data_IF_831449912908
#
_entry.id   IF_831449912908
#
_cell.length_a   1.000
_cell.length_b   1.000
_cell.length_c   1.000
_cell.angle_alpha   90.00
_cell.angle_beta   90.00
_cell.angle_gamma   90.00
#
_symmetry.space_group_name_H-M   'P 1'
#
loop_
_entity.id
_entity.type
_entity.pdbx_description
1 polymer ?
#
# COMPACT_ATOMS: atom_id res chain seq x y z
N UNK A 1 -0.50 -20.66 28.59
CA UNK A 1 -0.47 -20.90 27.10
C UNK A 1 0.74 -21.52 26.97
N UNK A 2 0.90 -23.16 27.06
CA UNK A 2 2.08 -23.52 26.39
C UNK A 2 2.94 -23.61 25.38
N UNK A 3 3.30 -23.38 24.35
CA UNK A 3 3.33 -22.79 23.20
C UNK A 3 4.28 -24.16 23.15
N UNK A 4 3.75 -24.92 22.13
CA UNK A 4 4.69 -26.27 22.16
C UNK A 4 5.05 -26.17 20.10
N UNK A 5 5.61 -25.28 20.22
CA UNK A 5 6.66 -25.81 18.73
C UNK A 5 7.22 -26.70 18.59
N UNK A 6 7.52 -27.75 17.98
CA UNK A 6 8.29 -28.93 17.85
C UNK A 6 9.96 -28.40 17.59
N UNK A 7 10.72 -28.56 18.56
CA UNK A 7 12.57 -28.02 17.61
C UNK A 7 12.53 -28.25 16.25
N UNK A 8 12.15 -28.94 15.66
CA UNK A 8 12.60 -28.86 14.02
C UNK A 8 11.88 -27.58 13.69
N UNK A 9 10.45 -27.44 13.87
CA UNK A 9 9.90 -26.28 12.90
C UNK A 9 10.73 -24.85 13.60
N UNK A 10 11.38 -24.89 15.03
CA UNK A 10 11.61 -23.82 15.78
C UNK A 10 12.72 -23.51 14.91
N UNK A 11 13.53 -24.46 14.41
CA UNK A 11 15.15 -24.46 14.03
C UNK A 11 14.64 -24.35 12.18
N UNK A 12 13.92 -24.67 11.73
CA UNK A 12 13.69 -23.97 10.72
C UNK A 12 13.26 -22.76 10.19
N UNK A 13 12.16 -21.84 10.96
CA UNK A 13 11.79 -20.93 11.23
C UNK A 13 13.04 -20.04 11.66
N UNK A 14 13.97 -20.32 12.21
CA UNK A 14 15.24 -19.30 12.44
C UNK A 14 16.34 -19.61 11.26
N UNK A 15 16.35 -20.67 10.61
CA UNK A 15 16.81 -20.37 9.28
C UNK A 15 16.45 -19.58 8.14
N UNK A 16 15.07 -19.49 8.24
CA UNK A 16 14.19 -18.71 7.36
C UNK A 16 14.28 -17.34 7.75
N UNK A 17 14.24 -16.96 8.96
CA UNK A 17 14.20 -15.62 9.51
C UNK A 17 15.85 -15.23 8.86
N UNK A 18 16.56 -16.19 9.19
CA UNK A 18 18.68 -15.60 9.13
C UNK A 18 18.34 -15.66 7.68
N UNK A 19 17.94 -16.35 6.64
CA UNK A 19 17.88 -16.50 5.08
C UNK A 19 17.14 -15.41 4.65
N UNK A 20 15.89 -14.56 5.29
CA UNK A 20 15.29 -13.19 4.81
C UNK A 20 16.18 -12.15 5.16
N UNK A 21 16.57 -12.26 6.51
CA UNK A 21 17.23 -10.82 7.51
C UNK A 21 18.81 -10.48 6.51
N UNK A 22 19.47 -11.66 6.04
CA UNK A 22 20.80 -12.02 5.14
C UNK A 22 20.75 -11.35 3.80
N UNK A 23 19.10 -11.79 3.29
CA UNK A 23 18.58 -11.24 1.55
C UNK A 23 18.35 -9.74 1.70
N UNK A 24 17.64 -9.59 2.80
CA UNK A 24 17.51 -7.84 3.68
C UNK A 24 18.37 -7.07 3.46
N UNK A 25 19.38 -7.17 3.97
CA UNK A 25 20.75 -6.59 4.15
C UNK A 25 21.58 -6.78 3.47
N UNK A 26 21.66 -7.58 2.34
CA UNK A 26 21.97 -7.54 1.41
C UNK A 26 21.41 -6.38 -0.12
N UNK A 27 20.31 -6.50 0.20
CA UNK A 27 19.12 -5.85 -1.17
C UNK A 27 18.80 -4.09 -0.77
N UNK A 28 18.89 -4.10 0.61
CA UNK A 28 18.63 -2.81 1.83
C UNK A 28 19.58 -1.46 0.84
N UNK A 29 19.05 -0.56 0.33
CA UNK A 29 19.20 0.70 -0.43
C UNK A 29 19.89 0.11 -1.53
N UNK A 30 19.49 -0.76 -2.09
CA UNK A 30 20.57 -1.14 -3.76
C UNK A 30 19.21 -1.21 -4.61
N UNK A 31 19.30 -1.09 -5.76
CA UNK A 31 18.76 -1.04 -6.96
C UNK A 31 18.77 -2.67 -7.26
N UNK A 32 17.38 -2.81 -7.44
CA UNK A 32 16.91 -4.18 -7.78
C UNK A 32 15.69 -3.79 -9.37
N UNK A 33 15.79 -5.17 -9.72
CA UNK A 33 14.55 -5.45 -10.77
C UNK A 33 13.36 -6.00 -9.90
N UNK A 34 12.21 -5.34 -10.27
CA UNK A 34 11.32 -5.00 -9.60
C UNK A 34 9.94 -5.71 -10.82
N UNK A 35 9.41 -6.94 -10.76
CA UNK A 35 8.39 -7.28 -11.52
C UNK A 35 6.96 -7.41 -10.96
N UNK A 36 5.13 -7.06 -11.53
CA UNK A 36 4.55 -7.22 -10.75
C UNK A 36 3.16 -6.57 -11.16
N UNK A 37 2.02 -7.31 -10.62
CA UNK A 37 0.82 -7.16 -10.99
C UNK A 37 0.36 -5.65 -10.06
N UNK A 38 -0.17 -4.29 -10.00
CA UNK A 38 -0.52 -3.34 -9.21
C UNK A 38 -2.01 -3.66 -9.10
N UNK A 39 -2.03 -4.34 -7.32
CA UNK A 39 -3.11 -4.41 -6.48
C UNK A 39 -4.06 -3.00 -6.77
N UNK A 40 -3.57 -1.79 -6.46
CA UNK A 40 -3.98 -0.57 -5.99
C UNK A 40 -3.36 0.54 -6.13
N UNK A 41 -3.72 1.84 -6.73
CA UNK A 41 -2.85 2.74 -6.60
C UNK A 41 -4.04 3.87 -5.94
N UNK A 42 -3.31 4.48 -4.76
CA UNK A 42 -3.69 4.94 -3.82
C UNK A 42 -2.86 6.20 -3.52
N UNK A 43 -3.56 7.86 -3.47
CA UNK A 43 -3.08 8.83 -2.88
C UNK A 43 -2.15 8.46 -1.31
N UNK A 44 -0.80 9.05 -1.66
CA UNK A 44 0.03 8.61 -0.30
C UNK A 44 -0.21 10.19 0.14
N UNK A 45 -0.36 10.30 1.17
CA UNK A 45 -0.81 11.42 2.23
C UNK A 45 0.30 11.49 3.82
N UNK A 46 0.95 12.35 4.01
CA UNK A 46 1.52 12.60 5.26
C UNK A 46 0.89 13.68 6.21
N UNK A 47 0.82 13.59 7.38
CA UNK A 47 -0.16 14.30 7.90
C UNK A 47 0.97 14.85 9.12
N UNK A 48 1.25 15.79 9.23
CA UNK A 48 2.89 16.74 10.28
C UNK A 48 1.54 17.72 11.23
N UNK A 49 1.63 17.33 12.45
CA UNK A 49 0.85 18.26 13.52
C UNK A 49 2.43 19.09 14.82
N UNK A 50 2.43 20.28 14.80
CA UNK A 50 2.85 21.24 15.40
C UNK A 50 2.30 21.77 16.24
N UNK A 51 2.09 21.73 17.34
CA UNK A 51 1.08 22.43 18.56
C UNK A 51 0.00 22.95 17.91
N UNK A 52 -0.92 23.56 17.67
CA UNK A 52 -2.13 23.65 17.14
C UNK A 52 -1.81 23.83 15.44
N UNK A 53 -0.74 23.77 14.95
CA UNK A 53 -1.30 23.26 13.64
C UNK A 53 -0.91 22.13 12.32
N UNK A 54 -2.01 22.14 12.30
CA UNK A 54 -1.90 20.54 11.59
C UNK A 54 -2.23 20.96 9.84
N UNK A 55 -1.33 19.63 9.24
CA UNK A 55 -1.46 19.73 7.72
C UNK A 55 -1.14 18.62 7.00
N UNK A 56 -2.24 18.35 6.00
CA UNK A 56 -2.08 17.45 5.22
C UNK A 56 -1.32 17.39 4.10
N UNK A 57 -0.24 16.81 3.53
CA UNK A 57 0.67 16.96 2.74
C UNK A 57 0.23 15.42 1.67
N UNK A 58 0.29 15.98 0.31
CA UNK A 58 0.22 15.11 -0.63
C UNK A 58 1.85 14.21 -1.39
N UNK A 59 2.45 13.34 -0.99
CA UNK A 59 3.73 13.08 -1.54
C UNK A 59 3.80 12.51 -2.50
N UNK A 60 2.52 12.28 -3.24
CA UNK A 60 3.14 10.94 -4.75
C UNK A 60 1.93 10.51 -4.30
N UNK A 61 1.91 9.11 -5.24
CA UNK A 61 1.30 7.87 -5.12
C UNK A 61 1.74 6.24 -4.35
N UNK A 62 0.78 6.00 -3.45
CA UNK A 62 1.76 4.62 -3.03
C UNK A 62 0.73 3.52 -4.08
N UNK A 63 1.34 2.60 -4.46
CA UNK A 63 1.05 1.58 -5.48
C UNK A 63 1.31 0.11 -4.28
N UNK A 64 0.05 -0.87 -4.17
CA UNK A 64 0.64 -2.07 -3.70
C UNK A 64 0.44 -3.11 -5.02
N UNK A 65 1.72 -3.71 -5.06
CA UNK A 65 1.67 -5.11 -5.77
C UNK A 65 1.25 -6.78 -5.22
N UNK A 66 0.27 -7.47 -6.19
CA UNK A 66 0.23 -8.56 -6.32
C UNK A 66 1.48 -9.53 -6.87
N UNK A 67 1.31 -10.77 -6.52
CA UNK A 67 2.42 -11.96 -7.54
C UNK A 67 4.00 -10.65 -8.12
N UNK A 68 4.48 -10.31 -7.22
CA UNK A 68 5.57 -10.02 -6.80
C UNK A 68 6.75 -10.81 -7.29
N UNK A 69 7.84 -10.21 -8.13
CA UNK A 69 9.04 -10.69 -8.19
C UNK A 69 10.09 -9.43 -7.99
N UNK A 70 11.50 -10.12 -7.09
CA UNK A 70 12.84 -9.48 -7.02
C UNK A 70 13.77 -10.02 -8.09
N UNK A 71 13.94 -9.72 -9.01
CA UNK A 71 15.02 -10.39 -10.40
C UNK A 71 13.49 -11.79 -10.49
N UNK A 72 14.24 -13.01 -9.94
CA UNK A 72 13.35 -14.16 -10.34
C UNK A 72 12.67 -14.76 -9.13
N UNK A 73 13.43 -13.69 -8.29
CA UNK A 73 12.73 -14.42 -6.66
C UNK A 73 10.95 -14.27 -6.58
N UNK A 74 10.20 -14.98 -6.42
CA UNK A 74 8.62 -14.59 -6.13
C UNK A 74 8.29 -14.25 -4.52
N UNK A 75 7.84 -12.78 -4.59
CA UNK A 75 7.47 -12.58 -2.70
C UNK A 75 6.12 -12.86 -2.77
N UNK A 76 5.53 -13.38 -1.58
CA UNK A 76 3.93 -13.53 -0.71
C UNK A 76 3.95 -12.06 -0.87
N UNK A 77 4.56 -10.99 0.53
CA UNK A 77 4.16 -10.16 0.97
C UNK A 77 4.11 -9.33 0.21
N UNK A 78 3.25 -8.18 0.80
CA UNK A 78 2.65 -7.02 0.64
C UNK A 78 4.03 -6.43 0.05
N UNK A 79 4.45 -5.66 -1.01
CA UNK A 79 5.63 -4.44 -1.49
C UNK A 79 4.63 -3.56 -1.94
N UNK A 80 5.39 -2.33 -1.54
CA UNK A 80 4.28 -1.23 -1.55
C UNK A 80 5.48 -0.48 -2.90
N UNK A 81 5.46 0.52 -3.78
CA UNK A 81 6.16 1.74 -4.32
C UNK A 81 5.65 2.66 -4.33
N UNK A 82 6.16 4.18 -3.56
CA UNK A 82 5.89 5.29 -3.85
C UNK A 82 6.39 5.90 -4.84
N UNK A 83 5.38 6.51 -5.94
CA UNK A 83 5.93 7.09 -6.99
C UNK A 83 5.74 8.59 -6.96
N UNK A 84 6.46 9.91 -7.81
CA UNK A 84 5.92 11.10 -7.22
C UNK A 84 4.64 11.66 -8.47
N UNK A 85 4.11 12.53 -8.55
CA UNK A 85 3.18 12.47 -9.02
C UNK A 85 2.95 12.73 -10.50
N UNK A 86 4.26 13.12 -11.22
CA UNK A 86 4.56 12.84 -12.30
C UNK A 86 5.06 12.46 -12.93
N UNK A 87 5.30 10.93 -12.51
CA UNK A 87 5.33 9.23 -12.62
C UNK A 87 4.15 8.85 -13.14
N UNK A 88 3.13 9.24 -11.99
CA UNK A 88 1.15 8.93 -12.48
C UNK A 88 0.92 9.22 -13.57
N UNK A 89 1.23 10.88 -14.26
CA UNK A 89 0.59 11.45 -15.06
C UNK A 89 1.78 10.93 -16.04
N UNK A 90 2.56 10.76 -16.10
CA UNK A 90 3.39 10.09 -17.14
C UNK A 90 2.77 8.31 -17.92
N UNK A 91 2.71 7.60 -17.23
CA UNK A 91 2.42 5.93 -17.36
C UNK A 91 0.92 5.79 -16.88
N UNK A 92 0.12 6.45 -16.48
CA UNK A 92 -1.16 6.51 -15.61
C UNK A 92 -1.47 5.47 -15.22
N UNK A 93 -0.63 5.10 -13.90
CA UNK A 93 -0.92 3.28 -13.62
C UNK A 93 -2.40 3.10 -13.23
N UNK A 94 -3.06 2.05 -13.11
CA UNK A 94 -4.22 1.92 -12.72
C UNK A 94 -4.04 0.16 -11.92
N UNK A 95 -5.06 -0.04 -11.40
CA UNK A 95 -5.56 -1.43 -10.69
C UNK A 95 -5.05 -2.36 -11.95
N UNK A 96 -4.43 -3.77 -12.12
CA UNK A 96 -4.41 -4.43 -12.98
C UNK A 96 -2.96 -4.29 -13.79
N UNK A 97 -2.81 -3.30 -14.12
CA UNK A 97 -1.43 -3.06 -14.63
C UNK A 97 -0.62 -4.48 -14.35
N UNK A 98 0.11 -5.00 -14.74
CA UNK A 98 1.34 -5.96 -15.17
C UNK A 98 2.64 -4.91 -15.60
N UNK A 99 3.80 -4.42 -14.64
CA UNK A 99 4.73 -3.60 -14.91
C UNK A 99 5.88 -4.28 -14.63
N UNK A 100 7.08 -3.66 -14.99
CA UNK A 100 8.44 -3.76 -14.92
C UNK A 100 9.30 -2.85 -14.67
N UNK A 101 10.07 -2.74 -13.46
CA UNK A 101 10.89 -1.43 -13.51
C UNK A 101 12.28 -1.78 -12.64
N UNK A 102 13.01 -1.10 -12.96
CA UNK A 102 14.41 -0.76 -11.46
C UNK A 102 14.25 0.36 -10.65
N UNK A 103 14.34 -0.44 -8.97
CA UNK A 103 13.84 0.82 -8.07
C UNK A 103 14.66 0.30 -6.76
N UNK A 104 14.95 1.24 -6.47
CA UNK A 104 15.53 0.75 -4.42
C UNK A 104 14.81 0.28 -3.71
N UNK A 105 15.09 -0.45 -2.86
CA UNK A 105 14.39 -1.38 -1.65
C UNK A 105 15.10 -0.78 -0.48
N UNK A 106 13.56 -0.18 0.71
CA UNK A 106 13.56 0.73 1.51
C UNK A 106 13.05 -0.15 2.50
N UNK A 107 13.21 -0.64 3.43
CA UNK A 107 12.05 -0.57 4.81
C UNK A 107 11.33 0.98 5.33
N UNK A 108 10.38 0.42 5.25
CA UNK A 108 9.53 1.90 5.96
C UNK A 108 8.75 1.18 6.63
N UNK A 109 8.38 1.75 8.22
CA UNK A 109 7.68 1.27 9.28
C UNK A 109 7.14 0.25 9.15
N UNK A 110 8.44 -0.97 8.85
CA UNK A 110 7.35 -2.39 8.79
C UNK A 110 7.35 -2.91 7.02
N UNK A 111 7.39 -2.02 6.10
CA UNK A 111 6.79 -2.23 5.30
C UNK A 111 8.26 -1.99 4.10
N UNK A 112 8.26 -3.30 3.06
CA UNK A 112 8.98 -3.20 1.71
C UNK A 112 8.67 -2.00 1.04
N UNK A 113 9.48 -0.98 0.82
CA UNK A 113 8.95 -0.13 0.22
C UNK A 113 10.14 0.04 -1.33
N UNK A 114 9.54 -0.24 -2.37
CA UNK A 114 10.31 0.37 -3.68
C UNK A 114 10.01 1.81 -3.80
N UNK A 115 11.34 2.71 -4.15
CA UNK A 115 11.34 4.03 -4.62
C UNK A 115 12.25 4.81 -5.48
N UNK A 116 12.00 5.39 -5.97
CA UNK A 116 13.07 5.95 -7.27
C UNK A 116 12.90 5.06 -8.16
N UNK A 117 11.29 4.65 -9.06
CA UNK A 117 11.37 4.00 -10.16
C UNK A 117 12.23 4.28 -11.45
N UNK A 118 13.08 3.56 -11.99
CA UNK A 118 13.43 3.64 -13.51
C UNK A 118 12.83 2.51 -14.23
N UNK A 119 12.94 3.04 -15.82
CA UNK A 119 13.02 1.81 -17.41
C UNK A 119 11.95 0.97 -17.00
N UNK A 120 10.84 1.72 -16.34
CA UNK A 120 9.47 1.54 -16.21
C UNK A 120 9.01 1.09 -17.84
N UNK A 121 8.49 -0.46 -17.30
CA UNK A 121 7.75 -1.19 -18.86
C UNK A 121 6.80 -1.69 -18.42
N UNK A 122 5.38 -1.62 -19.26
CA UNK A 122 4.12 -1.87 -18.98
C UNK A 122 3.49 -2.92 -19.94
N UNK A 123 3.97 -4.10 -18.89
CA UNK A 123 3.38 -5.67 -20.37
C UNK A 123 2.15 -5.60 -20.44
N UNK A 124 1.38 -4.74 -19.31
CA UNK A 124 -0.35 -5.49 -19.16
C UNK A 124 -0.72 -4.21 -19.09
N UNK A 125 -1.65 -3.65 -19.92
CA UNK A 125 -2.52 -2.44 -18.72
C UNK A 125 -4.03 -3.31 -18.20
N UNK A 126 -4.16 -2.89 -16.64
CA UNK A 126 -5.22 -2.97 -16.35
C UNK A 126 -6.23 -1.71 -16.84
N UNK A 127 -7.98 -2.09 -16.43
CA UNK A 127 -8.58 -1.65 -16.38
C UNK A 127 -9.29 -0.66 -14.98
N UNK A 128 -8.74 -0.84 -14.34
CA UNK A 128 -8.56 0.11 -12.70
C UNK A 128 -9.13 1.32 -12.73
N UNK A 129 -9.57 1.61 -12.01
CA UNK A 129 -9.83 3.45 -11.88
C UNK A 129 -8.27 4.17 -11.45
N UNK A 130 -8.13 5.24 -12.58
CA UNK A 130 -7.26 6.08 -12.42
C UNK A 130 -7.52 7.39 -11.86
N UNK A 131 -6.16 7.54 -10.86
CA UNK A 131 -5.93 8.31 -9.90
C UNK A 131 -5.18 9.80 -10.35
N UNK A 132 -6.00 10.54 -10.53
CA UNK A 132 -4.91 12.10 -11.25
C UNK A 132 -5.00 13.08 -10.00
N UNK A 133 -3.94 14.13 -10.75
CA UNK A 133 -3.67 14.99 -9.07
C UNK A 133 -4.77 15.97 -8.78
N UNK A 134 -5.97 16.22 -9.16
CA UNK A 134 -7.09 16.70 -9.43
C UNK A 134 -7.98 16.68 -8.57
N UNK A 135 -8.09 15.04 -9.01
CA UNK A 135 -8.75 13.90 -8.38
C UNK A 135 -8.27 13.78 -6.88
N UNK A 136 -6.80 13.69 -6.22
CA UNK A 136 -6.31 13.86 -5.18
C UNK A 136 -6.72 15.09 -4.47
N UNK A 137 -6.53 16.29 -5.09
CA UNK A 137 -7.14 17.68 -4.96
C UNK A 137 -7.99 17.84 -3.47
N UNK A 138 -9.31 17.20 -4.46
CA UNK A 138 -10.28 17.30 -4.18
C UNK A 138 -10.52 16.69 -2.42
N UNK A 139 -10.14 15.08 -2.80
CA UNK A 139 -10.47 14.16 -1.94
C UNK A 139 -9.24 15.08 -0.10
N UNK A 140 -8.06 14.95 -0.65
CA UNK A 140 -7.34 16.09 0.27
C UNK A 140 -8.01 17.03 1.33
N UNK A 141 -9.23 17.32 0.70
CA UNK A 141 -10.54 18.43 1.25
C UNK A 141 -11.33 17.91 2.03
N UNK A 142 -12.07 16.87 1.31
CA UNK A 142 -13.16 16.56 1.39
C UNK A 142 -13.59 15.44 2.18
N UNK A 143 -12.21 14.20 1.90
CA UNK A 143 -11.71 12.84 2.94
C UNK A 143 -11.49 13.02 4.65
N UNK A 144 -11.75 11.97 4.54
CA UNK A 144 -12.09 12.00 6.60
C UNK A 144 -10.81 11.34 7.48
N UNK A 145 -10.39 11.63 8.05
CA UNK A 145 -9.43 11.31 9.33
C UNK A 145 -10.40 10.32 9.99
N UNK A 146 -10.16 9.17 10.03
CA UNK A 146 -11.05 8.07 11.47
C UNK A 146 -9.71 8.13 12.46
N UNK A 147 -10.46 8.15 13.89
CA UNK A 147 -9.82 7.97 14.86
C UNK A 147 -9.01 6.71 15.31
N UNK A 148 -9.92 5.56 14.63
CA UNK A 148 -9.59 4.10 14.90
C UNK A 148 -9.12 3.58 13.03
N UNK A 149 -8.63 2.42 13.00
CA UNK A 149 -8.16 1.58 11.77
C UNK A 149 -9.79 0.30 12.12
N UNK A 150 -10.45 0.64 11.34
CA UNK A 150 -11.55 -0.67 11.28
C UNK A 150 -11.07 -1.02 10.27
N UNK A 151 -11.34 -2.73 10.60
CA UNK A 151 -10.26 -3.61 9.31
C UNK A 151 -11.59 -3.61 7.85
N UNK A 152 -12.59 -3.34 7.93
CA UNK A 152 -13.44 -3.20 7.06
C UNK A 152 -13.44 -1.86 5.55
N UNK A 153 -12.45 -0.67 6.84
CA UNK A 153 -11.62 0.33 5.77
C UNK A 153 -10.38 0.25 5.25
N UNK A 154 -9.41 -0.82 6.11
CA UNK A 154 -8.26 -1.45 5.73
C UNK A 154 -8.66 -1.82 4.19
N UNK A 155 -9.42 -2.67 4.28
CA UNK A 155 -9.71 -3.77 2.87
C UNK A 155 -10.22 -2.54 1.93
N UNK A 156 -10.69 -1.67 2.12
CA UNK A 156 -11.20 -0.97 1.13
C UNK A 156 -10.64 -0.49 0.33
N UNK A 157 -10.86 -0.41 -1.00
CA UNK A 157 -10.11 0.62 -2.17
C UNK A 157 -10.48 2.08 -1.60
N UNK A 158 -11.47 2.45 -1.13
CA UNK A 158 -11.19 4.11 -0.80
C UNK A 158 -10.81 4.40 0.59
N UNK A 159 -9.83 3.52 1.52
CA UNK A 159 -9.75 3.34 2.89
C UNK A 159 -8.07 3.60 2.29
N UNK A 160 -7.11 4.60 3.09
CA UNK A 160 -5.75 4.70 2.99
C UNK A 160 -5.28 4.83 4.29
N UNK A 161 -4.16 4.25 4.21
CA UNK A 161 -3.24 4.69 5.77
C UNK A 161 -2.18 5.81 5.40
N UNK A 162 -2.76 6.95 6.18
CA UNK A 162 -1.73 7.67 6.65
C UNK A 162 -1.00 7.87 7.52
N UNK A 163 0.22 8.21 7.23
CA UNK A 163 1.70 8.34 8.15
C UNK A 163 1.22 10.14 9.00
N UNK A 164 1.65 10.01 10.37
CA UNK A 164 1.24 10.97 11.09
C UNK A 164 2.68 11.42 11.66
N UNK A 165 2.94 12.10 11.50
CA UNK A 165 4.28 12.28 12.91
C UNK A 165 3.45 14.31 13.70
N UNK A 166 3.51 13.89 14.80
CA UNK A 166 3.29 14.68 15.80
C UNK A 166 4.62 15.17 16.52
N UNK A 167 4.70 16.10 16.90
CA UNK A 167 6.10 17.31 17.31
C UNK A 167 4.95 17.61 19.22
N UNK A 168 5.45 16.71 19.67
CA UNK A 168 4.96 17.19 21.17
C UNK A 168 6.01 18.77 21.83
N UNK A 169 5.39 18.73 22.64
CA UNK A 169 5.89 19.75 23.62
C UNK A 169 6.79 19.96 23.99
N UNK A 170 7.47 19.26 24.35
CA UNK A 170 9.18 18.31 24.67
C UNK A 170 9.71 18.24 23.33
N UNK A 171 9.02 18.46 22.25
CA UNK A 171 10.04 18.17 21.22
C UNK A 171 10.03 16.59 20.82
N UNK A 172 9.47 15.90 21.55
CA UNK A 172 9.45 14.64 20.84
C UNK A 172 8.61 14.48 20.00
N UNK A 173 8.95 12.94 18.61
CA UNK A 173 8.57 13.08 17.78
C UNK A 173 7.85 11.65 17.94
N UNK A 174 6.27 12.01 17.74
CA UNK A 174 5.55 10.75 17.78
C UNK A 174 5.00 9.93 16.05
N UNK A 175 5.02 8.98 16.58
CA UNK A 175 5.15 8.58 14.47
C UNK A 175 3.86 7.47 14.83
N UNK A 176 2.94 7.72 14.37
CA UNK A 176 1.82 6.65 14.34
C UNK A 176 0.79 6.72 12.78
N UNK A 177 0.01 5.99 12.24
CA UNK A 177 -0.72 6.05 10.98
C UNK A 177 -2.33 6.34 12.02
N UNK A 178 -3.25 7.22 11.02
CA UNK A 178 -4.33 7.08 11.02
C UNK A 178 -4.78 6.21 9.49
N UNK A 179 -5.95 6.20 9.40
CA UNK A 179 -6.99 5.48 8.35
C UNK A 179 -7.49 7.00 8.04
N UNK A 180 -7.32 7.14 6.64
CA UNK A 180 -8.38 7.81 5.96
C UNK A 180 -9.17 7.54 4.73
N UNK A 181 -10.49 8.09 5.08
CA UNK A 181 -11.72 7.97 3.65
C UNK A 181 -11.36 8.93 2.73
N UNK A 182 -10.94 8.13 1.38
CA UNK A 182 -10.98 9.07 0.18
C UNK A 182 -12.47 9.74 -0.20
N UNK A 183 -13.48 9.08 0.02
CA UNK A 183 -15.17 9.31 -0.64
C UNK A 183 -15.33 10.41 0.70
N UNK A 184 -14.85 10.61 2.27
CA UNK A 184 -15.18 11.36 3.46
C UNK A 184 -16.43 10.75 3.74
N UNK A 185 -16.56 9.94 4.01
CA UNK A 185 -17.70 9.37 5.49
C UNK A 185 -16.99 9.12 6.19
N UNK A 186 -17.85 9.58 7.51
CA UNK A 186 -17.40 10.51 8.61
C UNK A 186 -17.44 8.96 9.34
N UNK A 187 -18.39 8.02 9.00
CA UNK A 187 -18.72 6.91 10.56
C UNK A 187 -18.26 5.80 8.88
N UNK A 188 -17.48 4.62 9.80
CA UNK A 188 -17.49 3.60 8.64
C UNK A 188 -18.18 2.45 8.95
N UNK A 189 -19.35 2.62 9.90
CA UNK A 189 -20.35 1.59 10.04
C UNK A 189 -21.70 2.04 9.27
N UNK A 190 -21.61 3.71 8.89
CA UNK A 190 -22.79 3.93 7.50
C UNK A 190 -22.08 4.02 6.23
N UNK A 191 -20.63 3.97 5.89
CA UNK A 191 -20.48 3.89 4.94
C UNK A 191 -20.87 2.24 3.94
N UNK A 192 -21.81 1.83 2.16
CA UNK A 192 -22.33 1.07 1.93
C UNK A 192 -21.20 1.01 0.78
N UNK A 193 -19.67 1.16 0.66
CA UNK A 193 -18.95 0.90 0.10
C UNK A 193 -18.73 -0.42 0.06
N UNK A 194 -17.93 -0.71 1.11
CA UNK A 194 -17.74 -2.68 1.74
C UNK A 194 -18.97 -3.40 1.22
N UNK A 195 -20.45 -3.01 1.30
CA UNK A 195 -21.56 -3.95 0.80
C UNK A 195 -21.20 -4.04 -0.50
N UNK A 196 -20.95 -2.94 -1.38
CA UNK A 196 -21.01 -3.05 -2.86
C UNK A 196 -19.62 -4.15 -3.16
N UNK A 197 -18.81 -4.11 -3.09
CA UNK A 197 -18.01 -4.96 -3.55
C UNK A 197 -18.02 -6.84 -2.46
N UNK A 198 -18.51 -6.53 -1.81
CA UNK A 198 -19.04 -7.92 -1.40
C UNK A 198 -19.92 -8.79 -2.26
N UNK A 199 -20.72 -7.77 -2.85
CA UNK A 199 -22.00 -8.36 -4.17
C UNK A 199 -21.39 -8.42 -4.66
N UNK A 200 -20.45 -7.58 -5.46
CA UNK A 200 -20.03 -7.54 -7.18
C UNK A 200 -19.09 -8.71 -7.51
N UNK A 201 -18.31 -9.50 -5.99
CA UNK A 201 -17.76 -10.38 -5.94
C UNK A 201 -18.45 -12.01 -6.42
N UNK A 202 -19.58 -11.65 -5.60
CA UNK A 202 -20.99 -12.94 -5.81
C UNK A 202 -21.22 -12.64 -7.21
N UNK A 203 -21.68 -12.08 -7.75
CA UNK A 203 -22.15 -11.85 -8.75
C UNK A 203 -21.33 -12.20 -10.05
N UNK A 204 -19.59 -12.24 -9.68
CA UNK A 204 -18.81 -12.61 -10.54
C UNK A 204 -18.67 -14.47 -10.56
N UNK A 205 -18.80 -14.59 -9.02
CA UNK A 205 -18.48 -16.19 -9.01
C UNK A 205 -19.83 -16.40 -10.01
N UNK A 206 -21.18 -16.10 -9.21
CA UNK A 206 -21.76 -17.10 -10.11
C UNK A 206 -22.49 -16.77 -11.23
N UNK A 207 -21.35 -16.06 -12.40
CA UNK A 207 -21.88 -15.74 -13.91
C UNK A 207 -20.41 -16.37 -14.41
N UNK A 208 -19.29 -16.73 -13.60
CA UNK A 208 -18.46 -17.92 -13.68
C UNK A 208 -19.02 -19.42 -13.80
N UNK A 209 -20.07 -19.35 -13.16
CA UNK A 209 -20.44 -21.05 -12.53
C UNK A 209 -21.66 -20.99 -13.35
N UNK A 210 -22.61 -20.19 -14.28
CA UNK A 210 -23.51 -20.11 -15.20
C UNK A 210 -22.62 -20.38 -16.43
N UNK A 211 -21.18 -20.36 -16.50
CA UNK A 211 -20.80 -20.36 -18.29
C UNK A 211 -19.67 -21.59 -18.26
N UNK A 212 -20.05 -22.58 -17.21
CA UNK A 212 -19.21 -24.08 -17.27
C UNK A 212 -20.63 -24.78 -17.47
#
# INVERSE_FOLDING_TARGET
PKIIVDNEKYNEFIKELKDWEDWLSYHLYKEIDFSGEIKTVKPFFKKEIAGKNSKLRFKGFLLTFINGFFNITRFEDPVYAVIPPFIQQRFNFVPGDKIEFLARLFIDKGRLVLKRLRRIEIDEKGDGFLWTTDAVRVVKVTGKIHTTQDEKCLICPMGCLIDVEEIGKDGKIKLYRRLFCLEGHEDPYTCGVPALLVLEKEQCAKDLALSL
#
